data_IF_036256025927
#
_entry.id   IF_036256025927
#
_cell.length_a   1.000
_cell.length_b   1.000
_cell.length_c   1.000
_cell.angle_alpha   90.00
_cell.angle_beta   90.00
_cell.angle_gamma   90.00
#
_symmetry.space_group_name_H-M   'P 1'
#
loop_
_entity.id
_entity.type
_entity.pdbx_description
1 polymer ?
#
# COMPACT_ATOMS: atom_id res chain seq x y z
N UNK A 1 -22.29 -4.79 -121.11
CA UNK A 1 -22.97 -4.25 -120.51
C UNK A 1 -23.68 -4.47 -119.08
N UNK A 2 -23.50 -5.99 -118.83
CA UNK A 2 -24.05 -5.97 -117.67
C UNK A 2 -23.20 -6.35 -116.55
N UNK A 3 -21.75 -7.00 -116.86
CA UNK A 3 -20.90 -7.26 -115.69
C UNK A 3 -20.35 -5.36 -115.06
N UNK A 4 -20.67 -4.47 -115.29
CA UNK A 4 -20.37 -3.24 -115.18
C UNK A 4 -21.16 -2.63 -114.17
N UNK A 5 -22.55 -3.23 -114.42
CA UNK A 5 -23.82 -3.35 -113.53
C UNK A 5 -23.53 -3.77 -112.31
N UNK A 6 -23.55 -5.46 -112.14
CA UNK A 6 -23.14 -5.52 -111.62
C UNK A 6 -21.91 -5.31 -110.43
N UNK A 7 -20.83 -5.05 -110.98
CA UNK A 7 -19.41 -4.54 -110.61
C UNK A 7 -20.32 -2.88 -109.54
N UNK A 8 -20.81 -2.25 -109.69
CA UNK A 8 -21.57 -1.06 -109.41
C UNK A 8 -22.29 -1.47 -108.40
N UNK A 9 -23.47 -2.28 -108.52
CA UNK A 9 -23.81 -3.34 -107.84
C UNK A 9 -23.48 -3.27 -106.37
N UNK A 10 -22.78 -4.70 -106.11
CA UNK A 10 -21.56 -4.72 -105.39
C UNK A 10 -21.08 -3.92 -104.43
N UNK A 11 -20.25 -2.96 -105.02
CA UNK A 11 -19.61 -1.73 -105.30
C UNK A 11 -21.02 -0.66 -104.25
N UNK A 12 -21.81 -0.58 -104.51
CA UNK A 12 -22.95 0.02 -103.41
C UNK A 12 -23.31 -0.80 -102.43
N UNK A 13 -23.40 -2.24 -102.63
CA UNK A 13 -24.25 -3.04 -101.05
C UNK A 13 -22.54 -2.99 -100.09
N UNK A 14 -21.80 -2.94 -100.89
CA UNK A 14 -20.45 -3.27 -99.95
C UNK A 14 -20.23 -1.60 -98.93
N UNK A 15 -20.79 -0.68 -99.60
CA UNK A 15 -20.60 0.73 -99.18
C UNK A 15 -21.64 1.19 -98.18
N UNK A 16 -22.63 0.53 -98.58
CA UNK A 16 -24.07 0.20 -97.60
C UNK A 16 -23.76 -0.67 -96.35
N UNK A 17 -23.06 -1.92 -96.35
CA UNK A 17 -23.02 -2.02 -95.24
C UNK A 17 -21.59 -1.91 -94.79
N UNK A 18 -20.68 -1.36 -95.04
CA UNK A 18 -19.90 -0.22 -94.04
C UNK A 18 -20.43 0.60 -93.03
N UNK A 19 -21.51 1.43 -94.19
CA UNK A 19 -22.36 2.58 -93.52
C UNK A 19 -23.26 2.09 -92.40
N UNK A 20 -23.81 0.87 -92.27
CA UNK A 20 -24.55 0.20 -91.64
C UNK A 20 -24.07 -0.13 -90.45
N UNK A 21 -22.60 -0.98 -90.53
CA UNK A 21 -21.64 -0.89 -89.83
C UNK A 21 -20.93 0.07 -88.79
N UNK A 22 -20.70 0.99 -89.35
CA UNK A 22 -20.19 2.12 -88.70
C UNK A 22 -21.25 2.95 -88.17
N UNK A 23 -22.43 3.03 -88.11
CA UNK A 23 -23.60 3.83 -87.71
C UNK A 23 -23.73 2.73 -86.16
N UNK A 24 -23.87 1.21 -86.55
CA UNK A 24 -24.13 0.50 -85.13
C UNK A 24 -22.77 0.50 -84.40
N UNK A 25 -21.12 0.90 -85.07
CA UNK A 25 -20.55 1.15 -83.91
C UNK A 25 -20.67 2.51 -83.29
N UNK A 26 -21.17 3.46 -83.93
CA UNK A 26 -21.20 4.83 -83.11
C UNK A 26 -22.51 4.56 -82.05
N UNK A 27 -23.89 3.59 -82.39
CA UNK A 27 -25.14 3.49 -81.61
C UNK A 27 -24.15 2.91 -79.94
N UNK A 28 -23.29 1.56 -80.27
CA UNK A 28 -22.85 1.28 -79.21
C UNK A 28 -22.09 1.94 -78.41
N UNK A 29 -21.02 2.99 -78.99
CA UNK A 29 -20.24 3.55 -78.40
C UNK A 29 -21.21 4.66 -77.52
N UNK A 30 -22.23 5.60 -78.25
CA UNK A 30 -22.75 6.10 -77.39
C UNK A 30 -23.80 5.51 -76.13
N UNK A 31 -23.90 4.27 -76.16
CA UNK A 31 -24.63 3.76 -75.13
C UNK A 31 -23.25 3.73 -74.09
N UNK A 32 -22.09 3.70 -74.32
CA UNK A 32 -21.19 3.01 -73.27
C UNK A 32 -20.93 4.76 -72.75
N UNK A 33 -20.79 5.13 -73.60
CA UNK A 33 -20.61 6.54 -72.97
C UNK A 33 -21.76 6.85 -71.95
N UNK A 34 -22.90 6.97 -72.41
CA UNK A 34 -23.84 7.03 -71.38
C UNK A 34 -23.67 6.74 -70.14
N UNK A 35 -23.88 5.14 -70.43
CA UNK A 35 -23.34 4.40 -69.41
C UNK A 35 -22.29 4.66 -68.23
N UNK A 36 -20.90 5.01 -68.99
CA UNK A 36 -19.74 5.42 -68.04
C UNK A 36 -20.61 6.87 -67.54
N UNK A 37 -21.09 7.98 -68.54
CA UNK A 37 -21.84 9.08 -67.73
C UNK A 37 -22.90 8.93 -66.31
N UNK A 38 -23.64 8.13 -66.60
CA UNK A 38 -24.38 7.69 -65.18
C UNK A 38 -23.74 6.99 -64.39
N UNK A 39 -22.72 5.94 -64.42
CA UNK A 39 -21.85 5.61 -63.42
C UNK A 39 -21.12 6.80 -62.42
N UNK A 40 -20.47 7.76 -63.64
CA UNK A 40 -19.96 8.86 -63.12
C UNK A 40 -20.44 9.93 -61.93
N UNK A 41 -21.93 9.46 -61.97
CA UNK A 41 -23.25 10.59 -61.52
C UNK A 41 -23.40 9.71 -60.21
N UNK A 42 -23.79 8.96 -60.40
CA UNK A 42 -23.93 7.86 -59.19
C UNK A 42 -22.48 7.88 -57.99
N UNK A 43 -21.76 7.48 -58.96
CA UNK A 43 -20.48 7.94 -58.09
C UNK A 43 -20.03 9.52 -56.97
N UNK A 44 -20.26 10.33 -58.02
CA UNK A 44 -20.43 11.44 -58.00
C UNK A 44 -21.49 11.84 -56.58
N UNK A 45 -22.97 11.53 -56.99
CA UNK A 45 -23.68 11.58 -55.53
C UNK A 45 -23.16 10.76 -54.00
N UNK A 46 -22.84 9.53 -54.47
CA UNK A 46 -22.02 8.35 -53.56
C UNK A 46 -20.78 9.61 -52.96
N UNK A 47 -20.01 10.17 -53.22
CA UNK A 47 -18.83 10.61 -52.75
C UNK A 47 -20.09 11.96 -52.06
N UNK A 48 -20.56 12.47 -52.81
CA UNK A 48 -20.87 14.12 -51.95
C UNK A 48 -21.99 13.63 -50.62
N UNK A 49 -22.46 12.26 -50.33
CA UNK A 49 -23.04 11.98 -49.71
C UNK A 49 -22.52 11.47 -48.49
N UNK A 50 -20.96 11.11 -48.89
CA UNK A 50 -19.98 10.45 -47.76
C UNK A 50 -19.39 11.56 -47.20
N UNK A 51 -19.15 13.03 -47.72
CA UNK A 51 -18.71 13.85 -47.60
C UNK A 51 -19.59 14.62 -46.38
N UNK A 52 -20.97 14.79 -46.92
CA UNK A 52 -22.05 15.37 -45.97
C UNK A 52 -21.96 13.92 -44.61
N UNK A 53 -21.59 13.26 -44.79
CA UNK A 53 -21.66 12.00 -43.30
C UNK A 53 -20.25 12.27 -42.51
N UNK A 54 -19.04 12.37 -43.27
CA UNK A 54 -17.89 12.90 -42.65
C UNK A 54 -18.02 13.96 -41.91
N UNK A 55 -19.02 15.70 -42.61
CA UNK A 55 -18.99 16.75 -42.18
C UNK A 55 -19.91 16.47 -40.38
N UNK A 56 -21.04 15.91 -40.49
CA UNK A 56 -21.58 15.75 -39.41
C UNK A 56 -21.08 15.31 -38.16
N UNK A 57 -19.68 14.23 -38.60
CA UNK A 57 -19.07 13.10 -37.73
C UNK A 57 -18.31 14.32 -37.15
N UNK A 58 -17.38 15.25 -37.92
CA UNK A 58 -16.58 16.18 -37.66
C UNK A 58 -17.50 16.84 -36.50
N UNK A 59 -18.25 17.22 -36.90
CA UNK A 59 -19.12 18.71 -36.28
C UNK A 59 -19.65 17.65 -34.94
N UNK A 60 -19.76 16.40 -34.47
CA UNK A 60 -20.15 16.22 -33.38
C UNK A 60 -18.82 15.79 -32.36
N UNK A 61 -17.98 14.96 -33.35
CA UNK A 61 -16.42 15.37 -32.48
C UNK A 61 -16.17 16.31 -31.73
N UNK A 62 -16.24 17.68 -32.57
CA UNK A 62 -15.79 18.85 -32.13
C UNK A 62 -16.40 19.33 -30.90
N UNK A 63 -18.07 18.97 -31.13
CA UNK A 63 -18.85 19.17 -29.85
C UNK A 63 -18.36 18.46 -28.15
N UNK A 64 -18.30 16.82 -28.67
CA UNK A 64 -18.21 15.93 -27.00
C UNK A 64 -16.41 16.68 -27.20
N UNK A 65 -15.53 16.88 -27.94
CA UNK A 65 -14.08 17.42 -27.42
C UNK A 65 -13.94 18.34 -26.69
N UNK A 66 -15.71 19.90 -26.87
CA UNK A 66 -15.47 20.60 -26.09
C UNK A 66 -16.35 20.36 -25.01
N UNK A 67 -17.13 19.85 -24.47
CA UNK A 67 -17.31 18.97 -23.64
C UNK A 67 -16.33 18.42 -22.18
N UNK A 68 -15.60 17.47 -23.19
CA UNK A 68 -14.54 16.97 -22.09
C UNK A 68 -13.58 17.66 -21.73
N UNK A 69 -13.48 18.71 -22.46
CA UNK A 69 -12.19 19.91 -22.00
C UNK A 69 -13.00 20.76 -20.95
N UNK A 70 -14.41 21.20 -21.09
CA UNK A 70 -15.26 21.52 -19.69
C UNK A 70 -15.41 20.52 -18.59
N UNK A 71 -15.69 19.19 -18.93
CA UNK A 71 -15.41 18.03 -18.19
C UNK A 71 -14.09 18.39 -17.06
N UNK A 72 -13.17 18.42 -17.82
CA UNK A 72 -11.34 18.08 -17.58
C UNK A 72 -11.39 19.41 -17.00
N UNK A 73 -11.42 20.50 -17.12
CA UNK A 73 -11.31 21.78 -16.36
C UNK A 73 -12.07 21.56 -15.19
N UNK A 74 -13.38 21.65 -14.70
CA UNK A 74 -14.26 21.21 -13.78
C UNK A 74 -13.24 20.34 -12.79
N UNK A 75 -13.11 18.93 -13.08
CA UNK A 75 -12.47 18.20 -12.46
C UNK A 75 -10.77 18.80 -11.76
N UNK A 76 -10.15 19.74 -12.74
CA UNK A 76 -8.86 19.58 -12.24
C UNK A 76 -9.39 21.16 -11.43
N UNK A 77 -10.00 21.76 -11.02
CA UNK A 77 -10.84 22.73 -10.63
C UNK A 77 -11.09 22.15 -9.08
N UNK A 78 -11.64 21.25 -9.38
CA UNK A 78 -12.33 20.54 -7.74
C UNK A 78 -11.22 19.92 -7.52
N UNK A 79 -9.96 18.90 -7.54
CA UNK A 79 -8.94 18.26 -7.31
C UNK A 79 -7.83 19.40 -6.75
N UNK A 80 -7.62 20.69 -7.38
CA UNK A 80 -7.20 21.83 -6.72
C UNK A 80 -7.32 22.08 -5.59
N UNK A 81 -8.95 22.22 -5.10
CA UNK A 81 -9.70 23.06 -4.17
C UNK A 81 -9.19 21.94 -2.96
N UNK A 82 -9.48 20.62 -3.31
CA UNK A 82 -9.04 19.66 -2.30
C UNK A 82 -8.00 19.18 -1.90
N UNK A 83 -7.05 19.83 -2.88
CA UNK A 83 -5.50 19.11 -2.20
C UNK A 83 -5.07 20.39 -1.54
N UNK A 84 -5.63 22.03 -2.04
CA UNK A 84 -5.80 23.07 -0.85
C UNK A 84 -5.92 22.95 0.33
N UNK A 85 -7.48 22.33 0.92
CA UNK A 85 -7.96 22.07 1.49
C UNK A 85 -7.02 20.98 2.14
N UNK A 86 -6.57 19.55 2.39
CA UNK A 86 -5.81 19.14 3.13
C UNK A 86 -4.35 19.14 3.14
N UNK A 87 -4.05 20.76 2.37
CA UNK A 87 -2.60 21.02 2.38
C UNK A 87 -2.50 21.58 3.88
N UNK A 88 -3.85 22.21 3.86
CA UNK A 88 -4.24 23.72 5.05
C UNK A 88 -4.03 23.25 5.76
N UNK A 89 -4.94 21.56 6.16
CA UNK A 89 -5.54 20.99 7.31
C UNK A 89 -3.56 20.36 7.75
N UNK A 90 -3.23 19.36 6.86
CA UNK A 90 -2.18 19.00 7.48
C UNK A 90 -1.00 20.12 7.73
N UNK A 91 -0.73 21.30 6.76
CA UNK A 91 0.17 22.14 8.31
C UNK A 91 -0.28 22.73 9.00
N UNK A 92 -1.96 22.86 9.27
CA UNK A 92 -2.29 23.39 10.65
C UNK A 92 -1.61 22.12 11.90
N UNK A 93 -1.87 20.45 11.76
CA UNK A 93 -1.70 19.25 12.26
C UNK A 93 -0.26 19.59 12.58
N UNK A 94 0.29 19.82 11.74
CA UNK A 94 2.31 19.75 11.84
C UNK A 94 2.14 21.09 12.99
N UNK A 95 1.84 22.13 12.63
CA UNK A 95 1.82 23.24 13.67
C UNK A 95 1.54 23.05 14.81
N UNK A 96 0.55 22.34 14.90
CA UNK A 96 -0.07 21.65 16.48
C UNK A 96 1.07 20.65 16.89
N UNK A 97 1.37 19.70 15.96
CA UNK A 97 2.22 18.51 16.94
C UNK A 97 3.80 19.31 16.94
N UNK A 98 4.23 20.00 16.34
CA UNK A 98 5.47 21.07 16.94
C UNK A 98 5.41 22.05 17.93
N UNK A 99 3.98 22.92 18.60
CA UNK A 99 4.11 23.24 19.63
C UNK A 99 4.12 22.28 20.55
N UNK A 100 3.34 21.00 20.63
CA UNK A 100 2.98 19.81 21.62
C UNK A 100 4.29 19.73 22.50
N UNK A 101 5.16 19.17 21.11
CA UNK A 101 6.71 19.03 21.25
C UNK A 101 7.37 20.01 21.74
N UNK A 102 7.18 21.19 21.75
CA UNK A 102 7.92 21.83 22.06
C UNK A 102 7.65 22.54 23.48
N UNK A 103 6.50 21.80 23.66
CA UNK A 103 5.65 22.30 25.32
C UNK A 103 6.62 21.36 25.70
N UNK A 104 6.39 19.49 25.25
CA UNK A 104 6.81 18.67 25.69
C UNK A 104 8.34 18.43 26.25
N UNK A 105 9.10 18.79 25.17
CA UNK A 105 10.46 19.50 25.64
C UNK A 105 10.90 20.48 26.76
N UNK A 106 10.20 21.38 26.75
CA UNK A 106 10.23 22.37 27.86
C UNK A 106 10.14 21.24 28.87
N UNK A 107 8.63 20.86 28.93
CA UNK A 107 8.41 19.98 30.50
C UNK A 107 10.04 19.38 30.48
N UNK A 108 10.42 18.70 29.57
CA UNK A 108 11.20 17.41 29.68
C UNK A 108 12.59 17.97 30.21
N UNK A 109 13.10 19.24 29.93
CA UNK A 109 13.75 20.21 30.71
C UNK A 109 13.82 20.83 31.89
N UNK A 110 12.34 21.12 31.77
CA UNK A 110 12.21 21.40 33.57
C UNK A 110 12.32 20.57 34.26
N UNK A 111 11.61 18.85 33.78
CA UNK A 111 11.86 18.07 34.42
C UNK A 111 13.27 17.22 34.96
N UNK A 112 14.49 18.01 33.70
CA UNK A 112 15.39 17.58 33.83
C UNK A 112 15.88 18.56 35.05
N UNK A 113 15.83 19.72 34.71
CA UNK A 113 16.32 20.92 35.53
C UNK A 113 16.11 20.64 37.28
N UNK A 114 14.68 20.19 37.59
CA UNK A 114 14.26 19.75 38.64
C UNK A 114 14.70 18.43 39.19
N UNK A 115 15.15 17.58 38.06
CA UNK A 115 15.74 16.07 38.61
C UNK A 115 17.37 16.28 37.63
N UNK A 116 18.20 17.46 38.27
CA UNK A 116 19.46 17.97 38.26
C UNK A 116 19.78 16.11 38.57
N UNK A 117 20.51 15.39 37.95
CA UNK A 117 21.84 14.36 38.27
C UNK A 117 22.31 14.65 39.26
N UNK A 118 22.13 13.74 40.50
CA UNK A 118 22.66 14.75 41.51
C UNK A 118 24.20 13.81 41.40
N UNK A 119 24.98 15.06 41.19
CA UNK A 119 26.31 14.64 41.01
C UNK A 119 27.30 15.50 42.20
N UNK A 120 26.45 16.37 43.12
CA UNK A 120 26.78 16.63 44.19
C UNK A 120 25.33 17.09 45.51
N UNK A 121 25.27 16.14 46.52
CA UNK A 121 24.08 16.48 47.61
C UNK A 121 22.97 16.38 47.51
N UNK A 122 22.33 14.83 47.30
CA UNK A 122 21.13 14.44 48.05
C UNK A 122 21.37 15.27 49.46
N UNK A 123 20.29 15.77 49.89
CA UNK A 123 20.54 15.26 51.65
C UNK A 123 20.26 13.77 51.63
N UNK A 124 20.64 13.64 52.69
CA UNK A 124 20.26 11.48 53.01
C UNK A 124 18.73 11.84 53.21
N UNK A 125 18.14 11.41 52.65
CA UNK A 125 16.62 10.93 52.57
C UNK A 125 17.34 9.96 53.48
N UNK A 126 16.57 9.37 54.68
CA UNK A 126 16.62 8.05 55.02
C UNK A 126 15.70 6.88 54.78
N UNK A 127 16.58 6.14 53.83
CA UNK A 127 15.98 4.81 53.46
C UNK A 127 16.25 4.99 51.84
N UNK A 128 16.84 5.99 51.16
CA UNK A 128 16.79 6.27 49.41
C UNK A 128 18.11 4.87 49.03
N UNK A 129 17.77 4.28 48.34
CA UNK A 129 18.74 2.90 47.55
C UNK A 129 19.22 2.92 46.40
N UNK A 130 19.98 3.35 45.68
CA UNK A 130 20.59 4.24 44.12
C UNK A 130 21.49 2.53 43.80
N UNK A 131 20.45 2.31 42.60
CA UNK A 131 21.57 1.44 42.04
C UNK A 131 21.87 1.49 40.41
N UNK A 132 22.78 1.29 40.26
CA UNK A 132 23.50 1.83 38.80
C UNK A 132 23.54 0.59 37.91
N UNK A 133 22.78 0.68 36.69
CA UNK A 133 22.95 -0.41 35.65
C UNK A 133 23.09 0.00 34.00
N UNK A 134 23.91 -0.61 33.55
CA UNK A 134 24.11 0.06 32.33
C UNK A 134 23.31 -0.59 31.19
N UNK A 135 22.65 -1.43 31.28
CA UNK A 135 21.50 -2.25 30.76
C UNK A 135 20.30 -1.76 30.56
N UNK A 136 19.63 -1.58 29.00
CA UNK A 136 18.55 -0.20 28.96
C UNK A 136 17.19 -1.39 28.99
N UNK A 137 15.92 -0.33 29.35
CA UNK A 137 14.76 -0.91 29.82
C UNK A 137 14.31 -1.13 28.25
N UNK A 138 13.89 -2.54 27.93
CA UNK A 138 13.16 -2.32 26.51
C UNK A 138 11.84 -2.21 26.76
N UNK A 139 11.23 -2.03 28.43
CA UNK A 139 10.04 -1.37 28.47
C UNK A 139 9.80 -0.59 29.63
N UNK A 140 9.12 0.35 29.96
CA UNK A 140 8.86 1.27 30.97
C UNK A 140 9.20 0.34 32.62
N UNK A 141 10.18 0.45 33.39
CA UNK A 141 10.52 0.27 34.85
C UNK A 141 11.10 -1.08 34.34
N UNK A 142 11.17 -2.30 33.40
CA UNK A 142 12.15 -3.71 33.30
C UNK A 142 12.87 -4.08 34.40
N UNK A 143 14.24 -3.32 34.47
CA UNK A 143 14.95 -3.36 35.57
C UNK A 143 14.32 -3.66 36.76
N UNK A 144 14.00 -2.60 37.27
CA UNK A 144 13.36 -2.15 38.41
C UNK A 144 12.36 -3.23 38.69
N UNK A 145 10.85 -3.90 37.93
CA UNK A 145 10.27 -5.14 37.82
C UNK A 145 11.35 -6.06 38.24
N UNK A 146 11.97 -6.62 37.65
CA UNK A 146 13.20 -7.81 37.60
C UNK A 146 13.66 -7.92 39.07
N UNK A 147 14.17 -6.46 39.60
CA UNK A 147 14.48 -6.58 40.99
C UNK A 147 13.47 -6.88 42.24
N UNK A 148 12.44 -6.15 41.77
CA UNK A 148 11.20 -6.52 42.43
C UNK A 148 11.19 -8.36 42.68
N UNK A 149 10.51 -8.58 41.70
CA UNK A 149 10.55 -10.12 41.30
C UNK A 149 11.74 -10.66 42.14
N UNK A 150 12.54 -10.75 41.63
CA UNK A 150 13.97 -11.57 42.61
C UNK A 150 13.81 -11.34 44.35
N UNK A 151 13.06 -9.73 44.77
CA UNK A 151 13.56 -9.48 46.21
C UNK A 151 11.74 -10.57 46.71
N UNK A 152 10.64 -10.54 45.85
CA UNK A 152 9.93 -11.17 46.10
C UNK A 152 9.77 -12.75 46.08
N UNK A 153 10.45 -13.03 45.26
CA UNK A 153 11.15 -14.34 45.07
C UNK A 153 12.00 -14.80 46.80
N UNK A 154 12.68 -13.59 47.18
CA UNK A 154 13.26 -14.27 48.44
C UNK A 154 12.79 -14.46 49.50
N UNK A 155 11.87 -13.09 49.63
CA UNK A 155 10.88 -13.27 50.80
C UNK A 155 9.91 -15.69 50.86
N UNK A 156 10.14 -15.87 50.28
CA UNK A 156 10.06 -17.05 50.24
C UNK A 156 10.45 -17.93 51.49
N UNK A 157 11.84 -17.36 51.20
CA UNK A 157 12.76 -18.25 51.78
C UNK A 157 13.06 -17.62 53.26
N UNK A 158 13.32 -16.89 53.48
CA UNK A 158 13.86 -16.02 54.60
C UNK A 158 12.98 -16.23 55.78
N UNK A 159 13.79 -15.80 56.69
CA UNK A 159 13.42 -16.80 58.67
C UNK A 159 12.35 -15.31 58.37
N UNK A 160 11.21 -16.08 58.76
CA UNK A 160 10.35 -15.39 59.41
C UNK A 160 10.64 -14.34 60.61
N UNK A 161 10.10 -12.82 60.61
CA UNK A 161 10.15 -11.94 61.71
C UNK A 161 11.88 -11.52 61.64
N UNK A 162 12.74 -11.81 61.01
CA UNK A 162 13.53 -11.53 60.75
C UNK A 162 14.29 -9.91 59.89
N UNK A 163 15.01 -8.91 61.00
CA UNK A 163 15.41 -8.15 60.01
C UNK A 163 15.67 -7.92 58.24
N UNK A 164 15.96 -9.41 57.71
CA UNK A 164 16.47 -9.03 56.41
C UNK A 164 14.75 -9.20 55.70
N UNK A 165 13.95 -9.83 56.42
CA UNK A 165 12.26 -9.92 56.00
C UNK A 165 12.06 -8.59 55.94
N UNK A 166 12.22 -8.04 57.02
CA UNK A 166 11.45 -6.43 57.20
C UNK A 166 11.90 -5.35 56.32
N UNK A 167 12.87 -5.33 56.36
CA UNK A 167 13.47 -4.68 54.79
C UNK A 167 13.16 -5.37 53.38
N UNK A 168 12.88 -6.38 53.25
CA UNK A 168 12.95 -6.46 51.89
C UNK A 168 11.18 -6.73 51.35
N UNK A 169 10.64 -6.57 52.63
CA UNK A 169 9.03 -6.60 53.05
C UNK A 169 8.82 -4.95 52.20
N UNK A 170 9.74 -4.25 53.31
CA UNK A 170 9.22 -2.74 53.16
C UNK A 170 9.51 -2.37 51.43
N UNK A 171 11.04 -2.54 50.82
CA UNK A 171 11.04 -2.18 49.75
C UNK A 171 9.86 -3.04 48.57
N UNK A 172 9.18 -4.56 48.80
CA UNK A 172 8.22 -4.65 47.68
C UNK A 172 7.20 -3.85 47.87
N UNK A 173 6.71 -3.02 49.16
CA UNK A 173 5.45 -2.51 49.39
C UNK A 173 5.65 -1.12 49.07
N UNK A 174 6.60 -0.36 48.85
CA UNK A 174 6.70 0.96 48.68
C UNK A 174 6.87 0.98 47.47
N UNK A 175 7.41 -0.04 46.30
CA UNK A 175 7.61 0.05 45.05
C UNK A 175 7.20 -1.23 44.09
N UNK A 176 5.81 -0.98 44.05
CA UNK A 176 4.81 -1.82 43.10
C UNK A 176 4.68 -1.09 41.67
N UNK A 177 4.53 -2.08 40.97
CA UNK A 177 4.43 -1.39 39.24
C UNK A 177 3.99 -2.52 38.68
N UNK A 178 3.03 -1.94 37.79
CA UNK A 178 1.88 -2.93 36.77
C UNK A 178 2.99 -3.59 35.98
N UNK A 179 2.82 -5.12 36.17
CA UNK A 179 3.78 -5.83 35.38
C UNK A 179 3.34 -6.31 33.95
N UNK A 180 4.54 -5.38 33.36
CA UNK A 180 4.18 -5.67 31.78
C UNK A 180 4.77 -6.75 31.17
N UNK A 181 5.89 -7.77 31.93
CA UNK A 181 6.24 -9.43 31.80
C UNK A 181 4.51 -10.07 31.70
N UNK A 182 3.97 -9.70 32.74
CA UNK A 182 2.80 -10.96 32.43
C UNK A 182 1.76 -10.47 31.71
N UNK A 183 1.68 -9.30 31.31
CA UNK A 183 0.72 -8.86 29.93
C UNK A 183 1.54 -9.38 28.95
N UNK A 184 2.75 -9.22 28.92
CA UNK A 184 3.73 -9.76 27.09
C UNK A 184 3.34 -11.56 27.38
N UNK A 185 3.64 -12.19 29.03
CA UNK A 185 3.31 -13.61 29.03
C UNK A 185 2.38 -14.27 28.57
N UNK A 186 0.86 -13.51 28.37
CA UNK A 186 -0.21 -13.58 28.94
C UNK A 186 -0.75 -13.35 27.27
N UNK A 187 -0.32 -12.45 26.60
CA UNK A 187 0.00 -12.35 25.30
C UNK A 187 0.50 -13.36 24.48
N UNK A 188 1.66 -13.49 24.54
CA UNK A 188 2.11 -14.56 23.83
C UNK A 188 1.30 -15.88 24.03
N UNK A 189 0.91 -16.27 25.07
CA UNK A 189 -0.12 -17.74 25.75
C UNK A 189 -0.93 -17.41 24.63
N UNK A 190 -1.90 -16.64 24.51
CA UNK A 190 -3.27 -16.31 24.07
C UNK A 190 -2.86 -16.33 22.08
N UNK A 191 -1.69 -15.79 22.03
CA UNK A 191 -1.51 -15.67 20.53
C UNK A 191 -1.09 -17.25 19.83
N UNK A 192 -0.37 -17.88 20.84
CA UNK A 192 0.26 -19.48 20.29
C UNK A 192 -0.67 -20.68 20.91
N UNK A 193 -2.22 -20.11 21.30
CA UNK A 193 -2.43 -21.20 21.92
C UNK A 193 -2.63 -22.11 20.55
N UNK A 194 -3.68 -21.87 19.74
CA UNK A 194 -3.82 -22.61 18.42
C UNK A 194 -2.97 -22.75 17.39
N UNK A 195 -1.93 -22.40 17.88
CA UNK A 195 -0.38 -22.17 16.83
C UNK A 195 -0.11 -23.35 15.82
N UNK A 196 -0.69 -23.11 14.92
CA UNK A 196 -0.18 -24.46 13.20
C UNK A 196 0.33 -23.78 12.15
N UNK A 197 0.65 -22.48 11.91
CA UNK A 197 1.20 -21.79 11.16
C UNK A 197 1.60 -19.99 11.20
N UNK A 198 2.34 -19.53 10.58
CA UNK A 198 2.73 -18.11 11.15
C UNK A 198 1.54 -17.65 9.97
N UNK A 199 0.56 -17.31 10.64
CA UNK A 199 -0.96 -15.78 9.64
C UNK A 199 -0.52 -14.69 9.93
N UNK A 200 -0.72 -13.83 8.93
CA UNK A 200 -0.94 -12.41 8.88
C UNK A 200 -0.88 -12.16 10.19
N UNK A 201 -2.11 -12.14 10.73
CA UNK A 201 -2.31 -11.74 12.22
C UNK A 201 -1.75 -12.08 13.03
N UNK A 202 -1.36 -13.40 13.33
CA UNK A 202 0.16 -13.75 13.75
C UNK A 202 1.45 -12.78 14.00
N UNK A 203 1.37 -12.45 12.36
CA UNK A 203 2.82 -12.05 12.38
C UNK A 203 2.47 -10.30 13.29
N UNK A 204 1.59 -9.78 12.64
CA UNK A 204 1.03 -8.06 13.15
C UNK A 204 1.12 -8.45 14.48
N UNK A 205 0.74 -9.37 15.18
CA UNK A 205 0.96 -9.60 16.51
C UNK A 205 2.29 -9.35 16.82
N UNK A 206 3.03 -10.25 16.84
CA UNK A 206 4.28 -10.61 17.38
C UNK A 206 4.72 -9.00 17.05
N UNK A 207 4.96 -8.39 15.93
CA UNK A 207 5.54 -7.02 15.36
C UNK A 207 5.58 -6.24 16.07
N UNK A 208 3.77 -5.86 16.58
CA UNK A 208 3.28 -4.88 17.34
C UNK A 208 4.04 -5.41 19.27
N UNK A 209 4.51 -6.29 19.30
CA UNK A 209 4.79 -6.73 20.19
C UNK A 209 6.58 -6.42 20.51
N UNK A 210 6.89 -5.91 19.41
CA UNK A 210 8.48 -5.38 19.70
C UNK A 210 9.27 -6.50 18.38
N UNK A 211 8.83 -7.66 18.61
CA UNK A 211 9.59 -8.90 17.88
C UNK A 211 9.93 -8.83 16.24
N UNK A 212 11.03 -8.56 16.08
CA UNK A 212 11.24 -9.01 14.09
C UNK A 212 11.05 -10.73 13.74
N UNK A 213 10.73 -11.02 13.02
CA UNK A 213 10.53 -12.48 12.47
C UNK A 213 11.35 -12.27 11.13
N UNK A 214 12.43 -13.59 11.02
CA UNK A 214 13.16 -13.65 10.03
C UNK A 214 12.59 -15.19 9.70
N UNK A 215 12.32 -15.17 8.77
CA UNK A 215 11.77 -16.61 7.81
C UNK A 215 13.24 -16.81 7.10
N UNK A 216 13.67 -18.48 7.64
CA UNK A 216 14.37 -18.69 7.10
C UNK A 216 14.09 -20.77 6.49
N UNK A 217 14.66 -21.00 5.15
CA UNK A 217 14.15 -22.42 4.80
C UNK A 217 13.11 -23.33 5.71
N UNK A 218 13.18 -23.64 6.98
CA UNK A 218 12.33 -24.65 7.30
C UNK A 218 12.10 -23.70 8.73
N UNK A 219 12.59 -22.73 9.24
CA UNK A 219 12.21 -22.68 10.54
C UNK A 219 12.44 -20.74 10.61
N UNK A 220 10.93 -20.21 11.59
CA UNK A 220 11.20 -18.71 11.97
C UNK A 220 12.17 -18.52 12.78
N UNK A 221 12.90 -17.33 13.37
CA UNK A 221 13.39 -16.38 14.31
C UNK A 221 13.05 -15.34 14.93
N UNK A 222 12.42 -15.28 15.61
CA UNK A 222 11.70 -14.12 16.28
C UNK A 222 13.28 -13.40 17.16
N UNK A 223 13.67 -12.05 17.35
CA UNK A 223 14.25 -11.62 17.47
C UNK A 223 13.27 -10.43 18.25
N UNK A 224 14.10 -10.25 19.60
CA UNK A 224 13.07 -8.82 20.87
C UNK A 224 14.11 -7.95 20.56
N UNK A 225 13.34 -6.84 20.40
CA UNK A 225 13.74 -5.35 20.27
C UNK A 225 15.17 -5.39 19.64
N UNK A 226 15.33 -5.85 18.68
CA UNK A 226 16.17 -5.71 17.61
C UNK A 226 17.57 -6.54 18.63
N UNK A 227 17.29 -6.87 19.36
CA UNK A 227 18.89 -7.61 19.89
C UNK A 227 19.03 -9.21 19.94
N UNK A 228 20.13 -9.24 19.32
CA UNK A 228 20.00 -11.23 18.89
C UNK A 228 20.62 -11.73 19.89
N UNK A 229 20.79 -11.35 21.27
CA UNK A 229 20.94 -11.77 22.32
C UNK A 229 19.53 -12.63 23.03
N UNK A 230 18.42 -12.19 22.31
CA UNK A 230 16.72 -12.31 22.74
C UNK A 230 16.76 -13.23 21.38
N UNK A 231 17.02 -14.02 20.77
CA UNK A 231 16.47 -14.66 19.65
C UNK A 231 15.87 -16.25 19.91
N UNK A 232 14.68 -16.40 19.75
CA UNK A 232 14.16 -17.51 19.79
C UNK A 232 13.90 -18.32 17.98
N UNK A 233 14.42 -19.56 17.71
CA UNK A 233 14.00 -20.11 16.30
C UNK A 233 12.78 -21.42 16.73
N UNK A 234 11.83 -21.52 15.40
CA UNK A 234 10.94 -22.78 15.78
C UNK A 234 10.67 -22.90 14.26
N UNK A 235 9.85 -23.96 13.96
CA UNK A 235 10.08 -24.56 12.68
C UNK A 235 9.02 -23.49 12.55
N UNK A 236 8.06 -23.92 10.97
CA UNK A 236 7.49 -23.30 10.21
C UNK A 236 6.19 -23.76 10.27
N UNK A 237 6.12 -24.99 10.26
CA UNK A 237 5.52 -26.41 10.77
C UNK A 237 5.22 -27.05 11.51
N UNK A 238 4.58 -27.30 12.53
CA UNK A 238 4.37 -28.13 13.66
C UNK A 238 3.48 -29.09 13.51
N UNK A 239 3.50 -29.98 13.44
CA UNK A 239 2.50 -31.59 13.89
C UNK A 239 1.81 -31.31 15.57
N UNK A 240 3.02 -30.84 16.19
CA UNK A 240 2.60 -31.08 17.60
C UNK A 240 1.89 -29.69 18.10
N UNK A 241 0.65 -30.40 18.83
CA UNK A 241 -0.35 -29.24 19.66
C UNK A 241 0.02 -28.58 20.94
N UNK A 242 0.95 -29.30 21.39
CA UNK A 242 1.95 -28.72 22.05
C UNK A 242 2.99 -27.07 21.74
N UNK A 243 3.25 -27.29 20.15
CA UNK A 243 4.37 -26.06 19.58
C UNK A 243 4.27 -25.19 19.97
N UNK A 244 2.93 -24.52 20.10
CA UNK A 244 2.62 -23.26 20.69
C UNK A 244 3.00 -22.67 22.05
N UNK A 245 2.76 -23.82 23.10
CA UNK A 245 3.45 -24.00 24.82
C UNK A 245 4.59 -23.78 24.47
N UNK A 246 5.45 -24.73 23.51
CA UNK A 246 7.00 -24.70 23.69
C UNK A 246 7.35 -23.16 23.45
N UNK A 247 6.95 -23.06 22.42
CA UNK A 247 7.54 -21.56 21.70
C UNK A 247 7.49 -20.47 22.74
N UNK A 248 6.45 -20.35 23.54
CA UNK A 248 5.57 -19.37 24.28
C UNK A 248 6.60 -19.76 26.00
N UNK A 249 6.99 -20.79 25.89
CA UNK A 249 8.11 -21.46 27.10
C UNK A 249 9.62 -20.99 26.64
N UNK A 250 10.24 -20.76 25.07
CA UNK A 250 11.20 -20.80 25.25
C UNK A 250 11.38 -19.44 25.15
N UNK A 251 10.32 -18.38 24.94
CA UNK A 251 10.08 -17.15 24.44
C UNK A 251 10.00 -16.30 26.10
N UNK A 252 9.55 -17.16 26.98
CA UNK A 252 9.12 -16.89 28.47
C UNK A 252 10.48 -16.72 28.85
N UNK A 253 11.18 -17.72 28.81
CA UNK A 253 12.33 -18.38 29.84
C UNK A 253 13.64 -17.19 29.26
N UNK A 254 13.81 -16.88 28.77
CA UNK A 254 14.79 -16.08 27.83
C UNK A 254 14.29 -14.65 27.95
N UNK A 255 13.48 -13.88 28.38
CA UNK A 255 12.67 -12.50 28.08
C UNK A 255 12.48 -12.37 29.34
N UNK A 256 11.34 -13.18 30.08
CA UNK A 256 11.18 -13.25 31.32
C UNK A 256 10.87 -13.38 32.54
#
# INVERSE_FOLDING_TARGET
MTDLLLFASIGLMTALVFVVKQFRQEQSQHVIVQQRLKESRDAEQASETMIQQLEQENYRLNQDRELLKQQSEKLYKDIEKEIEQETKELKERIRQLEELNYQLSQENQELKIVKPVETKSIPEQDGLIILRASERDFYPNERSEILLDVLKDSLRNVRENSRRQHIIADIVSNNSFESKREKIKAELQELFRDYRDMSRSTRKALERMGFEIVSENNHYKLIFQKDNRYMVAFAKTTSDWRAGRNIVGHISNLLL
#
